data_IF_450766532626
#
_entry.id   IF_450766532626
#
_cell.length_a   1.000
_cell.length_b   1.000
_cell.length_c   1.000
_cell.angle_alpha   90.00
_cell.angle_beta   90.00
_cell.angle_gamma   90.00
#
_symmetry.space_group_name_H-M   'P 1'
#
loop_
_entity.id
_entity.type
_entity.pdbx_description
1 polymer ?
#
# COMPACT_ATOMS: atom_id res chain seq x y z
N UNK A 1 -20.16 -19.54 0.76
CA UNK A 1 -19.66 -19.54 1.56
C UNK A 1 -19.79 -18.03 1.61
N UNK A 2 -19.44 -17.56 3.09
CA UNK A 2 -19.71 -16.00 3.02
C UNK A 2 -17.90 -15.65 2.76
N UNK A 3 -18.10 -14.16 2.36
CA UNK A 3 -17.10 -13.72 1.91
C UNK A 3 -16.22 -12.93 3.40
N UNK A 4 -15.06 -13.10 3.66
CA UNK A 4 -14.23 -12.58 4.49
C UNK A 4 -13.44 -11.44 4.33
N UNK A 5 -13.78 -10.39 5.06
CA UNK A 5 -13.45 -8.90 5.21
C UNK A 5 -12.79 -8.30 6.20
N UNK A 6 -11.42 -8.19 5.98
CA UNK A 6 -10.82 -7.46 7.17
C UNK A 6 -11.03 -5.63 7.24
N UNK A 7 -11.24 -5.07 8.27
CA UNK A 7 -11.39 -3.99 8.58
C UNK A 7 -9.77 -3.82 9.53
N UNK A 8 -9.42 -2.61 8.71
CA UNK A 8 -8.33 -2.04 9.64
C UNK A 8 -7.70 -0.64 9.90
N UNK A 9 -7.33 -0.30 10.66
CA UNK A 9 -7.22 1.33 11.10
C UNK A 9 -6.54 1.43 11.91
N UNK A 10 -5.93 2.40 11.93
CA UNK A 10 -4.45 3.01 13.24
C UNK A 10 -5.27 4.38 13.16
N UNK A 11 -6.60 4.63 13.34
CA UNK A 11 -6.89 5.67 14.23
C UNK A 11 -7.54 5.81 15.30
N UNK A 12 -7.74 7.24 16.09
CA UNK A 12 -7.91 7.29 17.83
C UNK A 12 -9.09 6.19 17.70
N UNK A 13 -9.21 5.72 18.95
CA UNK A 13 -10.60 5.14 19.57
C UNK A 13 -11.89 5.53 19.49
N UNK A 14 -12.65 4.93 18.77
CA UNK A 14 -13.61 5.92 19.05
C UNK A 14 -13.74 7.38 17.66
N UNK A 15 -13.43 7.43 16.72
CA UNK A 15 -13.02 9.31 16.41
C UNK A 15 -13.41 7.83 14.64
N UNK A 16 -12.80 9.64 14.10
CA UNK A 16 -13.16 9.50 12.82
C UNK A 16 -12.63 8.52 11.91
N UNK A 17 -11.84 7.62 11.22
CA UNK A 17 -11.43 6.63 10.63
C UNK A 17 -12.03 5.61 11.48
N UNK A 18 -12.11 5.11 12.92
CA UNK A 18 -12.97 4.34 13.17
C UNK A 18 -13.98 3.81 13.00
N UNK A 19 -14.97 5.28 13.22
CA UNK A 19 -16.52 5.18 12.51
C UNK A 19 -16.62 5.08 11.39
N UNK A 20 -15.79 5.94 10.70
CA UNK A 20 -15.82 5.66 8.79
C UNK A 20 -15.71 3.89 8.03
N UNK A 21 -14.43 3.85 8.94
CA UNK A 21 -14.68 2.58 8.89
C UNK A 21 -15.34 1.33 9.30
N UNK A 22 -16.30 1.63 10.43
CA UNK A 22 -17.62 0.61 10.72
C UNK A 22 -18.28 0.75 10.07
N UNK A 23 -18.95 2.11 9.52
CA UNK A 23 -19.65 2.18 8.47
C UNK A 23 -19.68 1.40 7.27
N UNK A 24 -18.43 1.88 6.70
CA UNK A 24 -18.13 0.54 5.83
C UNK A 24 -18.04 -0.68 5.81
N UNK A 25 -17.53 -1.74 6.92
CA UNK A 25 -17.92 -2.18 7.76
C UNK A 25 -19.03 -3.39 7.90
N UNK A 26 -20.09 -1.59 8.25
CA UNK A 26 -21.59 -2.49 8.53
C UNK A 26 -22.08 -2.90 6.69
N UNK A 27 -21.85 -2.23 5.82
CA UNK A 27 -22.47 -1.91 4.36
C UNK A 27 -22.30 -3.74 3.84
N UNK A 28 -21.04 -4.34 4.68
CA UNK A 28 -20.34 -5.43 3.80
C UNK A 28 -20.94 -6.61 4.74
N UNK A 29 -21.32 -6.09 6.39
CA UNK A 29 -22.04 -7.15 7.31
C UNK A 29 -23.42 -7.52 6.80
N UNK A 30 -24.24 -6.23 6.58
CA UNK A 30 -25.64 -6.36 5.96
C UNK A 30 -25.87 -7.13 5.06
N UNK A 31 -24.66 -7.28 4.16
CA UNK A 31 -24.99 -8.15 2.92
C UNK A 31 -24.07 -9.55 3.23
N UNK A 32 -24.07 -9.82 4.46
CA UNK A 32 -23.62 -11.53 4.61
C UNK A 32 -22.04 -11.88 4.93
N UNK A 33 -21.06 -10.90 4.51
CA UNK A 33 -19.57 -11.32 4.80
C UNK A 33 -19.27 -11.04 6.56
N UNK A 34 -18.40 -12.33 6.40
CA UNK A 34 -17.52 -12.65 8.05
C UNK A 34 -16.79 -11.20 7.93
N UNK A 35 -17.25 -10.61 8.77
CA UNK A 35 -16.53 -9.06 9.40
C UNK A 35 -15.55 -9.39 10.68
N UNK A 36 -14.12 -8.91 10.17
CA UNK A 36 -13.35 -8.54 11.58
C UNK A 36 -12.71 -7.22 11.02
N UNK A 37 -12.37 -6.47 12.40
CA UNK A 37 -11.56 -5.17 12.63
C UNK A 37 -10.67 -5.36 13.33
N UNK A 38 -9.72 -4.22 13.05
CA UNK A 38 -8.47 -4.50 13.93
C UNK A 38 -8.11 -3.18 14.14
N UNK A 39 -7.40 -2.56 15.27
CA UNK A 39 -7.36 -1.08 15.46
C UNK A 39 -5.37 -1.24 15.66
N UNK A 40 -4.70 -0.93 14.76
CA UNK A 40 -2.88 -1.37 14.59
C UNK A 40 -2.78 -0.77 16.09
N UNK A 41 -3.25 0.11 16.55
CA UNK A 41 -2.84 0.60 18.42
C UNK A 41 -2.75 -0.07 19.37
N UNK A 42 -3.65 -1.37 19.11
CA UNK A 42 -4.04 -2.34 19.94
C UNK A 42 -3.16 -3.53 20.00
N UNK A 43 -1.77 -3.38 19.13
CA UNK A 43 -1.10 -4.17 18.49
C UNK A 43 0.31 -3.98 19.18
N UNK A 44 1.26 -4.78 19.31
CA UNK A 44 2.75 -4.56 19.44
C UNK A 44 3.28 -5.19 18.10
N UNK A 45 4.07 -3.49 16.96
CA UNK A 45 4.34 -3.83 16.03
C UNK A 45 5.57 -3.23 15.81
N UNK A 46 6.83 -3.89 15.55
CA UNK A 46 7.85 -3.12 16.07
C UNK A 46 8.43 -2.87 14.62
N UNK A 47 9.62 -1.95 14.07
CA UNK A 47 9.43 -1.19 12.86
C UNK A 47 10.80 -2.58 12.57
N UNK A 48 10.38 -2.24 11.22
CA UNK A 48 11.53 -2.89 10.00
C UNK A 48 13.16 -2.52 10.45
N UNK A 49 13.86 -3.89 10.52
CA UNK A 49 15.24 -3.28 11.46
C UNK A 49 16.22 -3.61 10.20
N UNK A 50 15.97 -3.30 8.74
CA UNK A 50 16.39 -3.42 7.21
C UNK A 50 17.49 -4.47 7.45
N UNK A 51 17.22 -5.61 8.06
CA UNK A 51 17.96 -6.84 8.03
C UNK A 51 18.21 -7.21 6.20
N UNK A 52 17.22 -6.88 5.48
CA UNK A 52 17.57 -7.40 4.62
C UNK A 52 17.09 -9.10 3.99
N UNK A 53 16.80 -9.95 4.94
CA UNK A 53 16.97 -11.30 4.75
C UNK A 53 15.65 -12.12 4.34
N UNK A 54 14.85 -11.29 3.86
CA UNK A 54 13.22 -11.23 3.20
C UNK A 54 13.85 -11.19 1.67
N UNK A 55 14.25 -9.99 1.59
CA UNK A 55 14.72 -9.82 0.01
C UNK A 55 15.90 -10.62 -0.48
N UNK A 56 16.78 -11.25 0.73
CA UNK A 56 17.48 -12.17 0.30
C UNK A 56 16.75 -13.75 -0.46
N UNK A 57 15.87 -14.10 1.12
CA UNK A 57 15.34 -15.26 0.26
C UNK A 57 14.49 -15.22 -0.99
N UNK A 58 13.35 -13.90 -1.65
CA UNK A 58 13.08 -14.23 -2.71
C UNK A 58 13.80 -14.23 -3.80
N UNK A 59 15.00 -13.84 -3.98
CA UNK A 59 16.27 -13.93 -4.98
C UNK A 59 16.76 -15.00 -5.02
N UNK A 60 16.67 -16.08 -3.67
CA UNK A 60 16.99 -17.14 -3.74
C UNK A 60 15.76 -18.26 -3.72
N UNK A 61 14.28 -17.64 -3.92
CA UNK A 61 12.94 -18.23 -4.79
C UNK A 61 13.00 -18.96 -3.24
N UNK A 62 13.18 -18.72 -1.90
CA UNK A 62 13.10 -19.56 -0.48
C UNK A 62 12.17 -18.51 0.39
N UNK A 63 11.07 -18.92 1.42
CA UNK A 63 10.92 -18.53 2.06
C UNK A 63 11.83 -18.18 3.35
N UNK A 64 12.01 -16.87 3.88
CA UNK A 64 12.88 -16.28 4.75
C UNK A 64 11.73 -15.82 5.66
N UNK A 65 11.07 -16.17 6.83
CA UNK A 65 10.31 -15.42 8.05
C UNK A 65 11.06 -14.10 8.54
N UNK A 66 10.05 -13.39 8.79
CA UNK A 66 10.62 -12.17 9.90
C UNK A 66 11.66 -12.91 10.50
N UNK A 67 12.82 -11.73 10.92
CA UNK A 67 13.07 -11.87 12.32
C UNK A 67 13.06 -11.02 13.36
N UNK A 68 11.81 -10.72 13.37
CA UNK A 68 10.90 -10.04 14.44
C UNK A 68 9.74 -10.89 14.52
N UNK A 69 9.41 -11.82 13.72
CA UNK A 69 7.98 -12.79 13.91
C UNK A 69 7.87 -13.06 15.14
N UNK A 70 8.37 -13.20 16.03
CA UNK A 70 8.52 -14.39 17.72
C UNK A 70 8.62 -12.91 18.73
N UNK A 71 8.61 -11.62 18.11
CA UNK A 71 8.93 -10.67 18.97
C UNK A 71 7.70 -9.66 19.12
N UNK A 72 7.00 -9.58 18.48
CA UNK A 72 5.48 -8.56 17.81
C UNK A 72 4.29 -9.48 17.54
N UNK A 73 3.31 -9.07 17.33
CA UNK A 73 1.91 -9.32 16.91
C UNK A 73 1.64 -9.13 15.60
N UNK A 74 3.09 -9.03 14.62
CA UNK A 74 2.46 -8.62 13.03
C UNK A 74 2.42 -10.66 12.40
N UNK A 75 2.63 -11.28 12.27
CA UNK A 75 2.59 -11.94 12.10
C UNK A 75 0.94 -12.86 12.42
N UNK A 76 0.64 -13.17 13.65
CA UNK A 76 -0.85 -12.98 13.82
C UNK A 76 -1.74 -12.19 13.15
N UNK A 77 -1.11 -11.03 12.77
CA UNK A 77 -2.16 -10.58 11.92
C UNK A 77 -2.08 -10.92 10.66
N UNK A 78 -0.94 -10.93 9.54
CA UNK A 78 -0.60 -11.48 8.63
C UNK A 78 -1.31 -12.63 8.50
N UNK A 79 -1.45 -13.90 8.96
CA UNK A 79 -1.96 -14.96 9.18
C UNK A 79 -3.48 -14.66 8.67
N UNK A 80 -4.50 -13.75 9.38
CA UNK A 80 -5.64 -13.56 8.95
C UNK A 80 -6.12 -12.85 8.05
N UNK A 81 -5.34 -11.80 7.66
CA UNK A 81 -5.03 -11.05 6.07
C UNK A 81 -4.74 -11.38 5.13
N UNK A 82 -3.86 -12.53 5.16
CA UNK A 82 -3.58 -13.64 3.92
C UNK A 82 -4.97 -13.98 3.16
N UNK A 83 -5.58 -14.46 4.44
CA UNK A 83 -6.84 -15.35 4.61
C UNK A 83 -8.04 -14.80 4.14
N UNK A 84 -8.13 -13.55 3.79
CA UNK A 84 -9.39 -12.53 3.33
C UNK A 84 -9.68 -12.73 2.00
N UNK A 85 -10.88 -12.16 1.66
CA UNK A 85 -11.34 -11.84 0.34
C UNK A 85 -11.34 -10.28 -0.18
N UNK A 86 -10.91 -9.96 1.17
CA UNK A 86 -11.19 -8.42 1.02
C UNK A 86 -10.52 -7.54 2.12
N UNK A 87 -10.02 -6.53 2.19
CA UNK A 87 -9.52 -5.41 3.25
C UNK A 87 -10.39 -3.92 3.05
N UNK A 88 -11.06 -3.26 4.18
CA UNK A 88 -11.21 -1.75 3.91
C UNK A 88 -9.95 -1.30 5.13
N UNK A 89 -9.49 -0.22 4.71
CA UNK A 89 -8.43 0.59 5.28
C UNK A 89 -8.61 1.58 5.53
N UNK A 90 -8.91 2.25 6.48
CA UNK A 90 -9.26 3.53 7.20
C UNK A 90 -8.34 4.10 8.23
N UNK A 91 -6.96 5.53 7.88
CA UNK A 91 -6.13 5.77 8.15
C UNK A 91 -6.53 7.50 8.62
N UNK A 92 -5.81 8.00 9.43
CA UNK A 92 -5.93 8.93 9.55
C UNK A 92 -4.16 9.76 9.08
N UNK A 93 -4.67 10.57 7.86
CA UNK A 93 -3.56 11.67 7.65
C UNK A 93 -3.16 12.39 8.89
N UNK A 94 -1.59 12.58 8.76
CA UNK A 94 -0.72 13.14 9.30
C UNK A 94 0.45 13.70 8.41
N UNK A 95 0.34 15.11 8.35
CA UNK A 95 1.48 15.55 7.27
C UNK A 95 1.48 15.39 5.78
N UNK A 96 0.20 15.22 5.22
CA UNK A 96 -0.04 14.78 3.86
C UNK A 96 0.43 13.07 3.23
N UNK A 97 0.67 12.32 4.42
CA UNK A 97 0.85 10.69 4.67
C UNK A 97 0.16 10.27 5.35
N UNK A 98 -0.20 8.72 5.19
CA UNK A 98 -0.78 8.04 6.25
C UNK A 98 0.05 8.00 7.39
N UNK A 99 -0.67 7.33 8.75
CA UNK A 99 0.04 7.63 10.15
C UNK A 99 0.97 6.49 9.73
N UNK A 100 1.84 6.78 10.80
CA UNK A 100 2.99 6.05 10.87
C UNK A 100 2.76 4.68 11.38
N UNK A 101 2.42 4.69 12.15
CA UNK A 101 1.71 3.16 13.20
C UNK A 101 1.15 2.52 11.78
N UNK A 102 0.21 2.94 10.97
CA UNK A 102 0.15 2.26 9.53
C UNK A 102 1.04 2.13 8.83
N UNK A 103 2.10 2.65 8.39
CA UNK A 103 3.16 2.53 7.87
C UNK A 103 4.12 1.26 8.14
N UNK A 104 4.79 1.66 9.68
CA UNK A 104 5.29 0.48 10.45
C UNK A 104 5.00 -0.68 10.30
N UNK A 105 3.41 -1.10 10.69
CA UNK A 105 2.82 -2.29 10.08
C UNK A 105 3.08 -2.90 8.35
N UNK A 106 2.88 -1.80 7.21
CA UNK A 106 3.03 -2.34 6.21
C UNK A 106 4.32 -2.47 5.42
N UNK A 107 5.39 -1.56 5.78
CA UNK A 107 6.38 -1.34 5.59
C UNK A 107 7.14 -2.86 5.45
N UNK A 108 6.82 -3.76 6.36
CA UNK A 108 7.47 -5.30 6.51
C UNK A 108 6.45 -6.11 6.25
N UNK A 109 5.87 -5.75 4.87
CA UNK A 109 5.23 -6.91 4.34
C UNK A 109 5.53 -7.52 3.35
N UNK A 110 6.79 -6.86 2.46
CA UNK A 110 8.05 -7.64 1.94
C UNK A 110 7.82 -9.25 1.64
N UNK A 111 8.38 -9.97 3.44
CA UNK A 111 8.21 -11.08 3.39
C UNK A 111 6.99 -11.97 3.23
N UNK A 112 5.73 -11.32 3.26
CA UNK A 112 4.58 -11.68 3.10
C UNK A 112 3.93 -11.49 1.75
N UNK A 113 4.44 -11.41 0.65
CA UNK A 113 4.77 -11.06 -0.88
C UNK A 113 3.51 -12.24 -1.08
N UNK A 114 2.51 -11.94 -1.42
CA UNK A 114 1.29 -12.81 -2.00
C UNK A 114 1.38 -13.81 -2.90
N UNK A 115 2.44 -13.38 -3.88
CA UNK A 115 2.62 -14.18 -5.49
C UNK A 115 3.58 -14.69 -5.04
N UNK A 116 4.94 -14.39 -4.66
CA UNK A 116 5.51 -15.58 -3.77
C UNK A 116 5.23 -16.24 -3.05
N UNK A 117 4.51 -16.11 -2.08
CA UNK A 117 3.97 -17.22 -1.04
C UNK A 117 3.34 -18.12 -1.93
N UNK A 118 2.41 -17.41 -2.73
CA UNK A 118 1.46 -18.62 -3.89
C UNK A 118 2.26 -19.39 -4.39
N UNK A 119 3.64 -18.45 -5.26
CA UNK A 119 4.13 -19.31 -5.81
C UNK A 119 5.36 -20.81 -5.46
N UNK A 120 4.83 -20.36 -3.70
CA UNK A 120 5.79 -21.85 -2.69
C UNK A 120 4.84 -22.69 -2.55
N UNK A 121 3.50 -22.08 -2.37
CA UNK A 121 2.59 -23.42 -1.75
C UNK A 121 2.11 -22.74 -0.75
N UNK A 122 2.86 -21.76 -0.04
CA UNK A 122 2.39 -21.25 1.76
C UNK A 122 0.76 -20.97 1.71
N UNK A 123 0.78 -20.43 0.71
CA UNK A 123 -1.01 -20.05 0.95
C UNK A 123 -1.79 -20.28 -0.39
N UNK A 124 -3.19 -20.33 -0.47
CA UNK A 124 -4.14 -20.82 -1.14
C UNK A 124 -4.31 -19.45 -2.45
N UNK A 125 -4.17 -19.38 -3.53
CA UNK A 125 -4.22 -18.15 -4.45
C UNK A 125 -6.19 -17.71 -4.44
N UNK A 126 -5.97 -16.33 -3.88
CA UNK A 126 -7.53 -15.60 -4.17
C UNK A 126 -7.39 -13.70 -4.54
N UNK A 127 -8.65 -13.80 -5.69
CA UNK A 127 -8.69 -12.47 -6.22
C UNK A 127 -9.05 -11.94 -4.86
N UNK A 128 -7.97 -11.15 -4.48
CA UNK A 128 -8.55 -10.06 -3.02
C UNK A 128 -8.96 -8.64 -3.78
N UNK A 129 -9.64 -7.94 -3.22
CA UNK A 129 -9.77 -6.54 -3.32
C UNK A 129 -9.84 -5.67 -2.12
N UNK A 130 -9.40 -4.48 -2.50
CA UNK A 130 -9.33 -3.35 -1.05
C UNK A 130 -10.31 -2.43 -1.08
N UNK A 131 -11.02 -1.70 -0.72
CA UNK A 131 -11.33 -0.03 -0.20
C UNK A 131 -10.48 0.59 0.78
N UNK A 132 -9.95 1.63 0.34
CA UNK A 132 -9.20 2.78 1.45
C UNK A 132 -10.09 4.04 1.89
N UNK A 133 -9.79 3.88 2.72
CA UNK A 133 -9.94 5.72 3.36
C UNK A 133 -9.56 6.25 4.23
N UNK A 134 -8.86 7.29 3.62
CA UNK A 134 -7.95 8.41 4.08
C UNK A 134 -8.64 9.63 4.91
N UNK A 135 -8.61 10.14 5.75
CA UNK A 135 -9.32 10.86 7.64
C UNK A 135 -8.39 12.22 7.57
N UNK A 136 -8.83 13.17 7.35
CA UNK A 136 -7.85 14.26 7.75
C UNK A 136 -9.14 15.35 7.72
N UNK A 137 -8.25 16.29 8.50
CA UNK A 137 -9.05 17.59 9.04
C UNK A 137 -8.83 19.08 7.84
N UNK A 138 -8.53 18.59 6.89
CA UNK A 138 -8.48 19.23 5.58
C UNK A 138 -8.65 19.10 4.66
N UNK A 139 -8.48 19.75 3.00
CA UNK A 139 -8.88 18.92 1.93
C UNK A 139 -7.56 18.21 1.47
N UNK A 140 -7.56 17.78 0.26
CA UNK A 140 -7.21 17.38 -0.48
C UNK A 140 -5.51 17.78 -0.36
N UNK A 141 -5.39 19.11 -0.55
CA UNK A 141 -4.31 20.03 -0.35
C UNK A 141 -3.17 19.70 0.25
N UNK A 142 -3.75 19.35 1.59
CA UNK A 142 -3.10 18.70 2.85
C UNK A 142 -2.74 17.28 2.88
N UNK A 143 -3.64 16.67 2.04
CA UNK A 143 -3.70 14.72 2.20
C UNK A 143 -3.21 14.72 1.11
N UNK A 144 -2.48 14.83 -0.01
CA UNK A 144 -2.67 14.66 -1.24
C UNK A 144 -1.71 13.81 -1.67
N UNK A 145 -0.80 12.73 -0.49
CA UNK A 145 -0.23 11.96 -0.82
C UNK A 145 -0.51 10.52 0.06
N UNK A 146 -1.77 10.96 0.96
CA UNK A 146 -2.22 9.72 1.80
C UNK A 146 -2.98 8.49 0.96
N UNK A 147 -3.61 9.21 0.28
CA UNK A 147 -4.65 8.09 -0.37
C UNK A 147 -3.61 7.13 -1.40
N UNK A 148 -3.11 7.69 -2.12
CA UNK A 148 -1.74 7.01 -2.98
C UNK A 148 -0.28 6.14 -2.30
N UNK A 149 -0.18 7.01 -0.69
CA UNK A 149 0.22 6.38 -0.24
C UNK A 149 -0.18 4.51 0.45
N UNK A 150 -1.56 5.06 1.37
CA UNK A 150 -2.38 3.74 1.30
C UNK A 150 -2.16 2.56 0.20
N UNK A 151 -2.33 3.01 -1.06
CA UNK A 151 -2.51 2.25 -2.31
C UNK A 151 -1.67 1.74 -2.47
N UNK A 152 -0.36 1.88 -2.91
CA UNK A 152 0.72 1.40 -2.72
C UNK A 152 1.38 0.24 -2.07
N UNK A 153 0.94 0.31 -0.81
CA UNK A 153 0.80 -0.66 0.15
C UNK A 153 -0.39 -2.19 -0.15
N UNK A 154 -1.03 -1.96 -0.93
CA UNK A 154 -1.88 -3.07 -1.24
C UNK A 154 -1.19 -4.27 -1.95
N UNK A 155 0.07 -3.52 -3.19
CA UNK A 155 0.52 -4.29 -4.32
C UNK A 155 1.05 -5.03 -3.29
N UNK A 156 1.87 -5.60 -2.50
CA UNK A 156 3.13 -6.43 -2.13
C UNK A 156 1.63 -7.81 -1.84
N UNK A 157 0.92 -7.23 -1.47
CA UNK A 157 -0.57 -8.99 -1.11
C UNK A 157 -1.08 -8.59 -1.93
N UNK A 158 -0.98 -7.99 -3.06
CA UNK A 158 -2.37 -8.13 -4.36
C UNK A 158 -3.40 -7.72 -4.26
N UNK A 159 -3.68 -7.11 -3.71
CA UNK A 159 -5.23 -6.56 -3.35
C UNK A 159 -5.26 -5.55 -4.39
N UNK A 160 -6.41 -5.76 -5.15
CA UNK A 160 -6.87 -5.05 -6.41
C UNK A 160 -7.76 -3.72 -5.46
N UNK A 161 -7.18 -2.51 -5.25
CA UNK A 161 -8.04 -1.27 -4.90
C UNK A 161 -9.19 -1.01 -6.00
N UNK A 162 -10.16 -1.16 -5.72
CA UNK A 162 -11.64 -1.00 -6.22
C UNK A 162 -12.36 0.45 -6.31
N UNK A 163 -12.23 0.80 -4.88
CA UNK A 163 -12.31 2.27 -4.12
C UNK A 163 -11.66 2.63 -3.49
N UNK A 164 -11.68 3.89 -3.29
CA UNK A 164 -10.55 4.86 -2.39
C UNK A 164 -11.42 6.14 -1.82
N UNK A 165 -11.71 6.65 -0.83
CA UNK A 165 -12.59 8.08 -0.59
C UNK A 165 -11.51 8.50 0.41
N UNK A 166 -11.84 9.74 0.27
CA UNK A 166 -11.22 10.89 1.45
C UNK A 166 -12.30 11.86 2.17
N UNK A 167 -12.13 11.33 3.78
CA UNK A 167 -12.95 11.89 4.28
C UNK A 167 -12.30 13.24 5.15
N UNK A 168 -12.92 13.98 3.95
CA UNK A 168 -11.81 15.45 4.40
C UNK A 168 -12.78 16.21 5.11
N UNK A 169 -12.10 17.35 5.69
CA UNK A 169 -12.44 18.28 6.93
C UNK A 169 -13.21 17.91 8.06
N UNK A 170 -12.40 16.90 8.80
CA UNK A 170 -12.65 17.10 9.99
C UNK A 170 -11.89 16.45 11.02
N UNK A 171 -11.46 17.32 11.54
CA UNK A 171 -10.11 18.04 12.26
C UNK A 171 -10.59 17.35 13.98
N UNK A 172 -11.95 17.65 14.12
CA UNK A 172 -12.49 17.62 15.70
C UNK A 172 -12.53 15.69 15.70
N UNK A 173 -12.22 15.27 16.73
CA UNK A 173 -12.85 13.65 17.34
C UNK A 173 -14.71 13.56 16.58
N UNK A 174 -14.41 12.60 15.89
CA UNK A 174 -16.42 12.45 15.97
C UNK A 174 -16.50 13.34 14.97
N UNK A 175 -16.32 14.44 14.57
CA UNK A 175 -16.60 15.09 13.38
C UNK A 175 -17.63 14.69 12.37
N UNK A 176 -16.83 13.53 12.01
CA UNK A 176 -17.19 13.38 11.12
C UNK A 176 -18.82 12.99 10.89
N UNK A 177 -19.28 12.58 12.20
CA UNK A 177 -20.77 11.88 12.53
C UNK A 177 -21.86 13.70 12.43
N UNK A 178 -21.11 15.03 11.65
CA UNK A 178 -21.90 16.29 11.40
C UNK A 178 -22.04 15.92 10.12
N UNK A 179 -22.17 15.03 9.33
CA UNK A 179 -21.55 14.95 7.67
C UNK A 179 -22.61 14.12 7.25
N UNK A 180 -23.72 13.96 6.93
CA UNK A 180 -24.18 12.23 6.54
C UNK A 180 -23.68 11.82 5.28
N UNK A 181 -23.49 12.90 4.69
CA UNK A 181 -22.46 12.71 3.28
C UNK A 181 -21.07 12.05 3.27
N UNK A 182 -20.61 12.18 4.60
CA UNK A 182 -19.52 11.67 4.94
C UNK A 182 -19.57 10.02 5.30
N UNK A 183 -20.31 9.88 5.87
CA UNK A 183 -20.91 8.57 6.60
C UNK A 183 -21.52 7.96 5.35
N UNK A 184 -22.29 8.30 4.38
CA UNK A 184 -22.87 7.57 3.45
C UNK A 184 -21.86 7.03 2.46
N UNK A 185 -20.56 8.33 2.21
CA UNK A 185 -19.70 7.87 1.22
C UNK A 185 -18.85 6.56 1.57
N UNK A 186 -18.75 6.57 2.97
CA UNK A 186 -17.73 5.43 3.41
C UNK A 186 -18.88 4.36 3.39
N UNK A 187 -20.18 4.09 3.89
CA UNK A 187 -20.90 2.84 4.03
C UNK A 187 -20.87 2.41 2.30
N UNK A 188 -21.22 3.53 1.06
CA UNK A 188 -20.71 3.15 -0.02
C UNK A 188 -19.17 2.22 -0.58
N UNK A 189 -18.13 2.87 0.64
CA UNK A 189 -16.80 2.16 0.02
C UNK A 189 -17.34 0.45 0.63
N UNK A 190 -17.83 0.48 1.18
CA UNK A 190 -18.56 -1.30 1.82
C UNK A 190 -19.46 -1.45 1.29
N UNK A 191 -20.47 -1.18 0.23
CA UNK A 191 -21.13 -1.58 -0.93
C UNK A 191 -20.07 -2.07 -2.50
N UNK A 192 -19.26 -0.85 -2.74
CA UNK A 192 -18.78 -1.40 -3.78
C UNK A 192 -17.49 -2.68 -3.38
N UNK A 193 -17.25 -2.62 -2.12
CA UNK A 193 -16.56 -4.02 -2.08
C UNK A 193 -17.26 -5.19 -2.35
N UNK A 194 -18.46 -5.50 -1.58
CA UNK A 194 -19.41 -6.35 -1.79
C UNK A 194 -19.79 -6.50 -3.42
N UNK A 195 -20.20 -5.45 -3.68
CA UNK A 195 -20.50 -5.71 -5.36
C UNK A 195 -19.28 -6.45 -6.02
N UNK A 196 -18.05 -5.62 -5.62
CA UNK A 196 -17.22 -6.58 -6.72
C UNK A 196 -16.43 -7.82 -6.07
N UNK A 197 -17.03 -8.41 -5.10
CA UNK A 197 -16.80 -9.91 -4.43
C UNK A 197 -17.70 -10.75 -5.31
N UNK A 198 -19.18 -9.86 -5.27
CA UNK A 198 -20.08 -10.90 -6.34
C UNK A 198 -20.06 -10.66 -8.32
N UNK A 199 -18.40 -9.47 -7.95
CA UNK A 199 -18.36 -9.52 -9.71
C UNK A 199 -17.30 -10.85 -10.12
N UNK A 200 -17.63 -11.44 -11.19
CA UNK A 200 -17.02 -12.03 -11.97
C UNK A 200 -15.55 -11.70 -11.88
N UNK A 201 -14.39 -12.36 -11.56
CA UNK A 201 -12.64 -11.72 -11.79
C UNK A 201 -12.29 -10.83 -12.61
N UNK A 202 -12.79 -10.89 -13.62
CA UNK A 202 -12.39 -10.41 -15.70
C UNK A 202 -13.14 -9.40 -15.40
N UNK A 203 -14.43 -9.01 -14.82
CA UNK A 203 -14.94 -8.28 -14.81
C UNK A 203 -14.97 -6.90 -13.94
N UNK A 204 -14.29 -7.27 -12.75
CA UNK A 204 -14.27 -6.37 -11.99
C UNK A 204 -13.01 -5.16 -12.19
N UNK A 205 -13.88 -4.03 -11.94
CA UNK A 205 -13.76 -2.57 -11.96
C UNK A 205 -13.64 -1.70 -11.37
N UNK A 206 -12.96 -0.17 -11.42
CA UNK A 206 -13.09 0.98 -10.66
C UNK A 206 -14.26 0.92 -10.07
N UNK A 207 -14.87 1.22 -8.60
CA UNK A 207 -16.27 1.74 -7.93
C UNK A 207 -15.96 2.80 -8.02
N UNK A 208 -15.15 3.70 -7.34
CA UNK A 208 -15.10 4.76 -6.60
C UNK A 208 -15.59 5.58 -7.57
N UNK A 209 -15.20 6.88 -7.09
CA UNK A 209 -15.67 8.28 -8.01
C UNK A 209 -15.15 8.46 -9.30
N UNK A 210 -15.73 8.78 -9.90
CA UNK A 210 -15.41 9.01 -11.34
C UNK A 210 -14.55 9.94 -11.15
N UNK A 211 -13.42 10.00 -11.60
CA UNK A 211 -12.69 11.15 -12.35
C UNK A 211 -11.46 11.84 -11.01
N UNK A 212 -11.15 10.87 -10.16
CA UNK A 212 -11.03 10.34 -8.83
C UNK A 212 -9.25 11.10 -8.94
N UNK A 213 -8.56 10.61 -10.19
CA UNK A 213 -7.18 11.32 -10.09
C UNK A 213 -6.94 10.79 -11.73
N UNK A 214 -5.21 11.09 -12.13
CA UNK A 214 -5.23 11.35 -13.37
C UNK A 214 -4.74 9.95 -13.82
N UNK A 215 -4.31 8.71 -12.97
CA UNK A 215 -4.14 7.49 -13.48
C UNK A 215 -5.31 6.71 -14.18
N UNK A 216 -5.73 6.35 -15.19
CA UNK A 216 -6.86 5.29 -15.59
C UNK A 216 -6.46 3.98 -15.02
N UNK A 217 -5.49 3.71 -15.28
CA UNK A 217 -5.33 2.49 -14.55
C UNK A 217 -5.49 2.24 -12.41
N UNK A 218 -4.89 2.98 -11.77
CA UNK A 218 -4.67 2.67 -10.21
C UNK A 218 -5.80 3.83 -10.08
N UNK A 219 -6.07 5.41 -10.94
CA UNK A 219 -7.19 6.36 -10.06
C UNK A 219 -5.98 6.95 -9.47
N UNK A 220 -4.52 6.88 -9.11
CA UNK A 220 -3.81 7.67 -8.36
C UNK A 220 -4.05 9.42 -9.08
N UNK A 221 -4.03 10.43 -8.34
CA UNK A 221 -3.49 11.81 -8.18
C UNK A 221 -2.04 12.18 -8.41
N UNK A 222 -1.14 10.81 -8.27
CA UNK A 222 0.11 11.49 -8.44
C UNK A 222 0.95 11.03 -9.78
N UNK A 223 1.22 12.11 -10.47
CA UNK A 223 2.49 11.90 -11.80
C UNK A 223 3.34 11.82 -11.89
N UNK A 224 4.76 11.95 -12.34
CA UNK A 224 6.10 12.04 -11.90
C UNK A 224 6.52 12.22 -13.45
N UNK A 225 7.72 12.71 -13.95
CA UNK A 225 8.52 13.17 -15.11
C UNK A 225 8.80 11.78 -15.23
N UNK A 226 8.85 10.96 -16.30
CA UNK A 226 9.47 10.06 -16.58
C UNK A 226 11.23 9.61 -16.66
N UNK A 227 11.68 9.03 -16.36
CA UNK A 227 13.48 8.82 -16.70
C UNK A 227 13.47 7.64 -16.86
N UNK A 228 14.47 7.40 -17.92
CA UNK A 228 15.47 5.93 -18.15
C UNK A 228 15.43 4.93 -16.97
N UNK A 229 14.79 3.86 -17.49
CA UNK A 229 14.85 2.65 -16.29
C UNK A 229 16.11 2.16 -16.48
N UNK A 230 16.43 0.74 -16.07
CA UNK A 230 17.32 0.30 -15.92
C UNK A 230 18.14 -0.67 -17.09
N UNK A 231 16.99 -1.08 -17.72
CA UNK A 231 17.02 -1.40 -19.34
C UNK A 231 16.88 -0.78 -20.59
N UNK A 232 16.37 0.76 -20.05
CA UNK A 232 16.24 2.26 -21.11
C UNK A 232 15.17 2.27 -21.77
N UNK A 233 14.01 1.40 -20.88
CA UNK A 233 12.39 1.62 -20.99
C UNK A 233 12.55 2.94 -20.30
N UNK A 234 11.55 3.94 -21.14
CA UNK A 234 11.50 5.30 -20.51
C UNK A 234 9.78 5.87 -20.66
N UNK A 235 9.11 6.26 -20.38
CA UNK A 235 8.20 7.23 -20.71
C UNK A 235 8.54 8.86 -20.26
N UNK A 236 7.37 9.60 -21.19
CA UNK A 236 7.47 11.12 -20.98
C UNK A 236 7.01 11.21 -19.46
N UNK A 237 5.87 10.66 -18.87
CA UNK A 237 5.13 10.83 -17.52
C UNK A 237 4.60 9.40 -16.90
N UNK A 238 4.89 9.47 -15.99
CA UNK A 238 4.62 7.80 -15.02
C UNK A 238 3.73 8.48 -14.15
N UNK A 239 2.88 7.54 -13.78
CA UNK A 239 2.25 6.93 -12.19
C UNK A 239 2.94 7.03 -11.36
N UNK A 240 2.95 7.72 -10.79
CA UNK A 240 3.90 7.55 -8.72
C UNK A 240 3.50 6.33 -8.24
N UNK A 241 2.46 5.63 -7.99
CA UNK A 241 1.89 4.47 -7.66
C UNK A 241 2.06 3.66 -8.53
N UNK A 242 1.29 3.32 -9.22
CA UNK A 242 1.61 1.64 -10.30
C UNK A 242 2.46 1.91 -11.09
N UNK A 243 3.01 3.15 -11.66
CA UNK A 243 4.18 3.01 -12.79
C UNK A 243 3.79 2.79 -14.03
N UNK A 244 2.31 2.62 -14.46
CA UNK A 244 2.04 3.22 -15.71
C UNK A 244 2.53 4.09 -16.37
N UNK A 245 3.36 3.78 -17.69
CA UNK A 245 3.96 5.45 -18.49
C UNK A 245 3.14 5.67 -19.85
N UNK A 246 2.89 7.03 -19.88
CA UNK A 246 2.71 7.55 -20.76
C UNK A 246 2.80 8.79 -20.98
N UNK A 247 1.61 9.74 -21.58
CA UNK A 247 2.07 11.12 -21.81
C UNK A 247 0.66 11.65 -21.11
N UNK A 248 0.76 13.19 -21.32
CA UNK A 248 -0.26 14.13 -20.86
C UNK A 248 -0.74 14.97 -22.70
N UNK A 249 -2.16 14.68 -22.92
CA UNK A 249 -2.70 15.09 -23.76
C UNK A 249 -3.79 16.22 -23.37
N UNK A 250 -3.86 17.32 -24.13
CA UNK A 250 -5.30 18.22 -24.01
C UNK A 250 -6.33 17.78 -24.51
N UNK A 251 -7.33 17.61 -23.57
CA UNK A 251 -9.08 17.30 -24.12
C UNK A 251 -9.42 18.81 -25.26
N UNK A 252 -10.65 18.02 -26.17
CA UNK A 252 -11.21 19.34 -27.26
C UNK A 252 -11.73 20.60 -26.39
N UNK A 253 -11.90 20.55 -24.66
CA UNK A 253 -11.98 20.87 -23.66
C UNK A 253 -11.51 21.90 -23.39
N UNK A 254 -10.14 21.96 -23.32
CA UNK A 254 -8.92 22.08 -23.28
C UNK A 254 -8.32 21.62 -21.96
N UNK A 255 -8.65 20.56 -21.53
CA UNK A 255 -8.38 20.00 -19.88
C UNK A 255 -6.91 19.15 -20.31
N UNK A 256 -6.38 18.81 -19.62
CA UNK A 256 -5.23 18.03 -19.55
C UNK A 256 -5.74 16.55 -18.93
N UNK A 257 -5.30 15.46 -19.59
CA UNK A 257 -5.44 13.71 -19.55
C UNK A 257 -3.99 13.03 -19.51
N UNK A 258 -3.86 12.02 -18.67
CA UNK A 258 -2.85 11.49 -18.57
C UNK A 258 -3.07 10.31 -19.74
N UNK A 259 -2.90 9.72 -20.50
CA UNK A 259 -2.78 8.49 -21.43
C UNK A 259 -1.37 7.70 -21.20
N UNK A 260 -1.98 6.82 -21.28
CA UNK A 260 -0.89 5.22 -21.17
C UNK A 260 -0.75 4.76 -22.32
N UNK A 261 0.40 4.83 -22.26
CA UNK A 261 0.86 4.62 -23.73
C UNK A 261 0.69 3.22 -24.17
N UNK A 262 0.76 2.57 -25.53
CA UNK A 262 0.48 1.30 -25.96
C UNK A 262 1.43 0.22 -24.90
N UNK A 263 2.22 0.12 -24.62
CA UNK A 263 3.33 -1.02 -23.48
C UNK A 263 3.29 -0.13 -22.45
N UNK A 264 2.35 1.00 -21.90
CA UNK A 264 2.81 1.62 -21.05
C UNK A 264 2.49 0.72 -19.16
N UNK A 265 1.54 -0.25 -19.39
CA UNK A 265 1.64 -1.26 -18.30
C UNK A 265 2.86 -2.02 -18.27
N UNK A 266 3.91 -2.15 -19.00
CA UNK A 266 4.90 -3.26 -18.64
C UNK A 266 5.52 -3.04 -17.86
N UNK A 267 5.62 -2.30 -16.78
CA UNK A 267 6.20 -2.18 -15.21
C UNK A 267 4.92 -1.66 -14.77
N UNK A 268 3.88 -2.14 -14.45
CA UNK A 268 2.65 -2.23 -13.62
C UNK A 268 2.94 -2.57 -11.99
N UNK A 269 2.96 -1.63 -11.29
CA UNK A 269 3.48 -2.55 -9.68
C UNK A 269 2.51 -3.00 -9.37
N UNK A 270 1.52 -3.33 -9.96
CA UNK A 270 0.12 -3.85 -9.22
C UNK A 270 -0.10 -5.20 -9.42
N UNK A 271 0.36 -5.76 -11.11
CA UNK A 271 0.77 -7.01 -11.48
C UNK A 271 1.87 -7.66 -10.69
N UNK A 272 1.84 -9.32 -10.67
CA UNK A 272 3.14 -9.83 -10.27
C UNK A 272 3.67 -9.87 -11.45
N UNK A 273 3.72 -9.48 -12.65
CA UNK A 273 4.67 -9.34 -13.53
C UNK A 273 5.48 -8.49 -13.91
N UNK A 274 4.91 -7.14 -13.11
CA UNK A 274 5.54 -5.25 -13.24
C UNK A 274 6.52 -6.05 -11.60
N UNK A 275 5.74 -6.58 -10.43
CA UNK A 275 6.97 -6.85 -9.38
C UNK A 275 7.61 -7.85 -9.87
N UNK A 276 7.83 -8.92 -10.50
CA UNK A 276 8.97 -9.86 -10.78
C UNK A 276 9.89 -8.93 -11.80
N UNK A 277 9.46 -7.80 -12.84
CA UNK A 277 10.83 -7.13 -13.38
C UNK A 277 11.40 -6.18 -12.56
N UNK A 278 10.65 -5.77 -11.14
CA UNK A 278 11.39 -4.92 -10.49
C UNK A 278 13.01 -6.30 -9.16
N UNK A 279 12.17 -7.25 -9.27
CA UNK A 279 13.03 -8.36 -8.82
C UNK A 279 14.42 -8.23 -9.77
N UNK A 280 13.91 -8.84 -10.88
CA UNK A 280 15.09 -8.50 -11.76
C UNK A 280 16.28 -7.75 -11.86
N UNK A 281 15.90 -6.50 -12.40
CA UNK A 281 16.73 -5.08 -11.60
C UNK A 281 17.07 -5.17 -10.28
N UNK A 282 16.75 -4.97 -9.39
CA UNK A 282 17.02 -5.52 -7.98
C UNK A 282 18.65 -6.42 -8.08
N UNK A 283 17.98 -7.70 -8.79
CA UNK A 283 19.02 -8.75 -8.72
C UNK A 283 20.30 -8.32 -10.11
N UNK A 284 20.07 -7.50 -10.99
CA UNK A 284 20.97 -6.97 -12.59
C UNK A 284 21.83 -5.89 -11.12
N UNK A 285 21.19 -5.03 -10.76
CA UNK A 285 21.70 -3.90 -10.01
C UNK A 285 22.82 -4.67 -9.03
N UNK A 286 22.54 -5.57 -8.29
CA UNK A 286 23.27 -6.09 -7.33
C UNK A 286 24.44 -6.08 -7.95
N UNK A 287 24.80 -6.93 -9.09
CA UNK A 287 25.96 -7.12 -10.00
C UNK A 287 27.22 -7.82 -9.57
N UNK A 288 26.46 -8.83 -8.99
CA UNK A 288 27.56 -9.69 -8.33
C UNK A 288 28.93 -9.42 -7.33
N UNK A 289 27.60 -8.18 -6.26
CA UNK A 289 28.47 -7.13 -4.89
C UNK A 289 29.00 -8.60 -4.16
N UNK A 290 28.40 -9.68 -4.51
CA UNK A 290 29.24 -10.79 -3.21
C UNK A 290 30.52 -11.11 -3.34
N UNK A 291 31.56 -10.43 -4.68
CA UNK A 291 32.88 -11.50 -4.78
C UNK A 291 33.49 -10.62 -3.38
N UNK A 292 34.37 -11.92 -3.07
CA UNK A 292 35.75 -11.42 -2.33
C UNK A 292 36.18 -10.13 -2.45
N UNK A 293 36.59 -9.69 -3.90
CA UNK A 293 36.99 -8.44 -4.26
C UNK A 293 36.51 -7.39 -3.81
N UNK A 294 35.40 -6.88 -4.13
CA UNK A 294 34.03 -5.93 -3.80
C UNK A 294 34.18 -5.80 -2.15
N UNK A 295 33.77 -7.25 -1.76
CA UNK A 295 33.71 -7.62 -0.08
C UNK A 295 35.27 -7.21 0.58
N UNK A 296 36.38 -7.69 -0.06
CA UNK A 296 37.55 -6.57 0.63
C UNK A 296 37.65 -5.49 0.21
N UNK A 297 37.23 -4.58 -0.42
CA UNK A 297 37.27 -3.07 -0.81
C UNK A 297 36.39 -2.31 -0.18
N UNK A 298 34.74 -3.08 0.06
CA UNK A 298 34.16 -2.69 1.15
C UNK A 298 34.63 -2.41 2.59
N UNK A 299 35.45 -3.82 2.89
CA UNK A 299 36.27 -3.85 4.50
C UNK A 299 36.90 -2.78 4.44
N UNK A 300 37.40 -2.27 3.34
CA UNK A 300 39.00 -1.43 3.59
C UNK A 300 38.31 0.12 3.81
N UNK A 301 37.49 0.19 2.85
CA UNK A 301 37.00 2.05 2.64
C UNK A 301 36.16 2.40 3.87
N UNK A 302 34.96 1.17 4.03
CA UNK A 302 34.37 0.93 5.06
C UNK A 302 34.97 1.74 6.44
N UNK A 303 36.28 1.76 6.81
CA UNK A 303 37.20 2.04 8.00
C UNK A 303 37.05 3.58 7.97
N UNK A 304 37.22 4.85 7.26
CA UNK A 304 37.33 6.08 7.20
C UNK A 304 35.59 6.28 7.55
N UNK A 305 34.79 5.43 7.59
CA UNK A 305 33.46 6.22 8.44
C UNK A 305 33.19 5.70 9.89
N UNK A 306 34.25 4.46 10.01
CA UNK A 306 33.83 3.99 11.42
C UNK A 306 34.57 5.60 12.38
N UNK A 307 35.88 5.74 11.43
CA UNK A 307 36.69 6.50 12.21
C UNK A 307 35.96 8.07 12.78
N UNK A 308 35.08 8.26 11.86
CA UNK A 308 34.03 10.07 11.79
C UNK A 308 33.22 9.58 12.94
N UNK A 309 33.50 10.13 13.79
CA UNK A 309 32.57 10.30 14.58
C UNK A 309 31.73 11.81 15.00
N UNK A 310 30.43 12.15 14.53
CA UNK A 310 29.77 13.73 14.90
C UNK A 310 29.37 14.21 16.49
N UNK A 311 29.47 15.15 17.11
CA UNK A 311 28.44 15.18 18.29
C UNK A 311 27.57 14.92 18.50
N UNK A 312 27.03 14.55 19.49
CA UNK A 312 25.43 13.82 19.38
C UNK A 312 24.77 14.32 20.25
N UNK A 313 23.11 14.58 20.36
CA UNK A 313 22.51 15.24 21.66
C UNK A 313 22.77 14.42 22.88
N UNK A 314 22.95 15.31 23.71
CA UNK A 314 22.72 14.76 25.10
C UNK A 314 22.04 14.51 25.68
N UNK A 315 21.39 13.19 25.93
CA UNK A 315 19.73 13.42 26.73
C UNK A 315 19.98 13.17 27.87
N UNK A 316 19.85 14.01 29.04
CA UNK A 316 20.07 13.87 30.29
C UNK A 316 18.58 12.77 31.03
N UNK A 317 18.36 11.32 30.70
CA UNK A 317 17.05 10.55 30.99
C UNK A 317 16.84 10.85 32.63
N UNK A 318 15.97 11.75 32.77
CA UNK A 318 15.65 11.49 34.36
C UNK A 318 14.98 10.26 34.90
#
# INVERSE_FOLDING_TARGET
MSFKVLGITAGRKDSNSEILLKEALLACKDQGADVKMINLRDYNILDCTGCTACTQGMVEGKKVPCTLENKDDKKAIMDVMLSTDAIIVSVPTYYLMPSATFLRFMHRNLCYETPFLEALGEIVHKDKVAGLISVGGSTRAWQSMSLEALQVTCSLNDYKVIDMYMGARVPAPKQCLLHNEIIERAHKVGENIMKSLNTPVSERKWLGDEDMGWCPNCHSNALILGEPQWDGVSFEVECQVCGAGGTLEKTKEGKWKFVIAENGLIRDRTTPEGRNHHVQEIATTQGGFYTDENLKVVKEKIQKYKDINFPTIEINKK
#
